data_IF_276437533129
#
_entry.id   IF_276437533129
#
_cell.length_a   1.000
_cell.length_b   1.000
_cell.length_c   1.000
_cell.angle_alpha   90.00
_cell.angle_beta   90.00
_cell.angle_gamma   90.00
#
_symmetry.space_group_name_H-M   'P 1'
#
loop_
_entity.id
_entity.type
_entity.pdbx_description
1 polymer ?
#
# COMPACT_ATOMS: atom_id res chain seq x y z
N UNK A 1 -31.34 21.26 -19.44
CA UNK A 1 -30.14 22.24 -18.30
C UNK A 1 -30.16 22.14 -17.04
N UNK A 2 -31.27 21.62 -16.41
CA UNK A 2 -31.48 21.37 -15.40
C UNK A 2 -30.81 19.91 -15.34
N UNK A 3 -31.45 19.07 -15.70
CA UNK A 3 -30.67 17.50 -15.89
C UNK A 3 -29.63 17.36 -16.10
N UNK A 4 -29.01 18.27 -17.14
CA UNK A 4 -27.41 17.96 -16.89
C UNK A 4 -26.59 18.58 -15.94
N UNK A 5 -26.94 19.57 -15.19
CA UNK A 5 -26.57 19.90 -13.87
C UNK A 5 -26.24 18.75 -12.99
N UNK A 6 -27.60 18.36 -12.57
CA UNK A 6 -27.86 17.28 -11.85
C UNK A 6 -26.56 16.07 -12.03
N UNK A 7 -27.00 16.06 -13.51
CA UNK A 7 -25.35 14.78 -13.65
C UNK A 7 -24.05 14.92 -13.67
N UNK A 8 -23.97 16.35 -13.80
CA UNK A 8 -22.37 16.53 -13.34
C UNK A 8 -22.20 16.94 -11.99
N UNK A 9 -22.90 17.39 -11.03
CA UNK A 9 -22.82 16.75 -9.72
C UNK A 9 -22.74 15.36 -8.92
N UNK A 10 -23.60 14.57 -9.82
CA UNK A 10 -23.35 13.18 -9.33
C UNK A 10 -21.94 12.74 -9.83
N UNK A 11 -21.11 12.91 -10.56
CA UNK A 11 -19.44 12.90 -11.25
C UNK A 11 -18.89 13.10 -10.19
N UNK A 12 -18.86 14.26 -9.41
CA UNK A 12 -18.09 14.78 -8.42
C UNK A 12 -17.95 13.96 -7.22
N UNK A 13 -18.99 13.32 -6.92
CA UNK A 13 -19.28 12.67 -5.49
C UNK A 13 -19.00 11.55 -5.51
N UNK A 14 -17.63 11.13 -6.58
CA UNK A 14 -17.45 9.79 -6.71
C UNK A 14 -16.08 9.49 -5.99
N UNK A 15 -14.73 10.48 -5.77
CA UNK A 15 -13.89 10.58 -5.38
C UNK A 15 -13.73 10.52 -3.80
N UNK A 16 -13.96 9.19 -2.91
CA UNK A 16 -13.69 8.59 -1.90
C UNK A 16 -12.43 7.36 -1.71
N UNK A 17 -11.13 7.99 -1.67
CA UNK A 17 -10.19 7.18 -1.17
C UNK A 17 -9.14 8.38 -0.81
N UNK A 18 -7.79 7.34 -0.23
CA UNK A 18 -6.51 8.35 0.11
C UNK A 18 -5.70 8.83 -1.11
N UNK A 19 -5.41 10.05 -1.18
CA UNK A 19 -4.88 10.80 -2.12
C UNK A 19 -3.78 10.07 -2.72
N UNK A 20 -3.03 10.14 -3.55
CA UNK A 20 -1.75 9.78 -3.71
C UNK A 20 -0.94 10.85 -3.89
N UNK A 21 0.23 11.16 -3.19
CA UNK A 21 1.14 12.24 -3.07
C UNK A 21 2.75 11.79 -3.60
N UNK A 22 3.51 12.46 -3.63
CA UNK A 22 4.83 12.11 -4.28
C UNK A 22 5.45 10.79 -4.21
N UNK A 23 5.47 10.11 -2.60
CA UNK A 23 5.94 8.84 -2.69
C UNK A 23 5.45 8.10 -2.59
N UNK A 24 3.65 7.86 -2.63
CA UNK A 24 2.67 7.20 -2.56
C UNK A 24 2.90 6.38 -4.51
N UNK A 25 3.27 7.95 -5.16
CA UNK A 25 3.34 7.91 -6.82
C UNK A 25 4.47 7.35 -6.97
N UNK A 26 5.83 7.48 -6.42
CA UNK A 26 7.02 6.91 -6.39
C UNK A 26 6.57 5.16 -6.08
N UNK A 27 6.86 4.87 -5.46
CA UNK A 27 5.71 3.30 -4.81
C UNK A 27 4.94 2.55 -5.78
N UNK A 28 4.03 3.38 -6.16
CA UNK A 28 3.28 2.99 -7.14
C UNK A 28 3.96 2.69 -8.68
N UNK A 29 4.82 3.22 -9.16
CA UNK A 29 5.63 3.16 -10.53
C UNK A 29 6.70 1.83 -9.53
N UNK A 30 7.20 2.10 -8.84
CA UNK A 30 8.08 0.98 -8.84
C UNK A 30 7.61 -0.13 -8.49
N UNK A 31 6.49 -0.63 -8.09
CA UNK A 31 5.26 -1.57 -8.17
C UNK A 31 4.98 -2.37 -9.53
N UNK A 32 4.61 -1.57 -9.96
CA UNK A 32 4.64 -1.58 -11.59
C UNK A 32 5.70 -2.10 -12.59
N UNK A 33 6.98 -1.73 -12.21
CA UNK A 33 8.06 -1.56 -13.01
C UNK A 33 8.41 -3.55 -12.08
N UNK A 34 8.10 -3.70 -11.07
CA UNK A 34 8.37 -5.01 -10.71
C UNK A 34 7.67 -5.84 -10.62
N UNK A 35 6.39 -5.70 -11.91
CA UNK A 35 5.70 -6.33 -12.98
C UNK A 35 4.07 -6.73 -12.18
N UNK A 36 3.96 -6.21 -10.77
CA UNK A 36 3.07 -6.16 -10.21
C UNK A 36 1.78 -5.25 -10.36
N UNK A 37 0.27 -5.39 -10.76
CA UNK A 37 -0.68 -4.57 -11.07
C UNK A 37 -1.73 -3.81 -9.74
N UNK A 38 -1.18 -3.16 -9.74
CA UNK A 38 -1.98 -2.20 -8.54
C UNK A 38 -3.26 -2.25 -8.41
N UNK A 39 -4.11 -2.78 -7.61
CA UNK A 39 -5.78 -2.56 -7.64
C UNK A 39 -6.29 -1.31 -6.62
N UNK A 40 -5.90 -1.24 -5.35
CA UNK A 40 -6.08 -0.15 -4.67
C UNK A 40 -4.75 0.41 -3.81
N UNK A 41 -5.10 1.70 -3.45
CA UNK A 41 -4.14 2.45 -2.32
C UNK A 41 -4.46 2.34 -1.17
N UNK A 42 -3.92 2.22 -0.50
CA UNK A 42 -4.51 1.91 1.27
C UNK A 42 -4.26 2.98 2.60
N UNK A 43 -3.43 3.56 2.07
CA UNK A 43 -2.45 5.10 2.35
C UNK A 43 -1.55 5.01 2.90
N UNK A 44 -1.25 5.96 4.09
CA UNK A 44 0.45 6.26 4.42
C UNK A 44 0.16 5.74 6.16
N UNK A 45 1.26 5.47 6.04
CA UNK A 45 1.34 4.69 7.63
C UNK A 45 2.39 5.08 8.29
N UNK A 46 2.70 6.01 9.64
CA UNK A 46 4.24 6.10 10.00
C UNK A 46 3.89 5.50 11.38
N UNK A 47 5.32 4.73 11.91
CA UNK A 47 5.31 4.11 13.23
C UNK A 47 6.92 4.34 13.58
N UNK A 48 6.98 3.97 14.72
CA UNK A 48 8.54 4.23 15.05
C UNK A 48 8.47 2.47 15.49
N UNK A 49 9.95 1.91 14.43
CA UNK A 49 10.25 0.68 14.99
C UNK A 49 10.73 0.71 16.36
N UNK A 50 10.39 -0.33 17.27
CA UNK A 50 11.76 -0.86 18.27
C UNK A 50 12.30 -1.83 18.08
N UNK A 51 13.33 -2.66 18.86
CA UNK A 51 14.09 -3.79 18.98
C UNK A 51 12.79 -4.96 19.13
N UNK A 52 11.97 -4.84 19.84
CA UNK A 52 11.19 -5.96 20.71
C UNK A 52 10.19 -6.23 19.38
N UNK A 53 10.56 -5.26 18.43
CA UNK A 53 8.70 -5.56 17.12
C UNK A 53 9.21 -6.48 16.37
N UNK A 54 10.80 -6.65 16.09
CA UNK A 54 11.08 -7.13 14.81
C UNK A 54 11.11 -8.81 15.46
N UNK A 55 11.22 -9.15 16.65
CA UNK A 55 10.97 -10.63 16.35
C UNK A 55 9.33 -11.44 16.57
N UNK A 56 8.41 -10.07 16.60
CA UNK A 56 7.38 -10.53 16.52
C UNK A 56 6.64 -10.29 14.90
N UNK A 57 5.36 -10.74 14.85
CA UNK A 57 4.45 -10.62 13.61
C UNK A 57 3.95 -9.16 13.70
N UNK A 58 3.66 -8.65 12.39
CA UNK A 58 3.94 -8.73 11.49
C UNK A 58 5.41 -8.67 11.15
N UNK A 59 5.99 -7.96 12.03
CA UNK A 59 7.44 -6.92 11.76
C UNK A 59 8.20 -7.75 11.27
N UNK A 60 8.48 -9.32 12.17
CA UNK A 60 9.63 -9.80 11.44
C UNK A 60 9.68 -10.32 10.22
N UNK A 61 8.25 -10.32 9.53
CA UNK A 61 7.92 -10.59 8.17
C UNK A 61 7.91 -10.03 6.80
N UNK A 62 7.78 -8.82 7.42
CA UNK A 62 7.87 -7.24 6.70
C UNK A 62 9.71 -6.89 6.73
N UNK A 63 10.45 -7.07 7.50
CA UNK A 63 11.66 -7.20 7.90
C UNK A 63 12.28 -8.10 6.94
N UNK A 64 12.02 -9.39 7.11
CA UNK A 64 13.12 -10.51 5.73
C UNK A 64 12.67 -10.45 4.21
N UNK A 65 12.41 -9.37 4.07
CA UNK A 65 11.88 -8.81 2.44
C UNK A 65 12.47 -7.92 2.21
N UNK A 66 13.06 -7.01 2.79
CA UNK A 66 13.92 -5.92 2.66
C UNK A 66 15.09 -6.03 2.15
N UNK A 67 15.84 -4.84 1.67
CA UNK A 67 17.12 -5.41 1.26
C UNK A 67 18.05 -4.74 2.21
N UNK A 68 17.76 -4.37 3.10
CA UNK A 68 18.22 -3.74 4.53
C UNK A 68 18.52 -3.96 5.95
N UNK A 69 19.18 -3.85 6.59
CA UNK A 69 19.11 -4.59 7.83
C UNK A 69 17.82 -3.40 8.99
N UNK A 70 17.44 -3.91 9.40
CA UNK A 70 16.40 -2.99 10.42
C UNK A 70 17.51 -2.19 11.93
N UNK A 71 18.74 -2.74 12.04
CA UNK A 71 19.02 -1.91 12.91
C UNK A 71 19.38 -0.61 12.72
N UNK A 72 19.65 -0.13 11.04
CA UNK A 72 19.86 1.46 10.78
C UNK A 72 18.24 1.97 11.22
N UNK A 73 17.31 1.22 11.47
CA UNK A 73 15.92 1.90 11.38
C UNK A 73 15.02 2.01 12.98
N UNK A 74 15.78 1.21 13.62
CA UNK A 74 15.59 1.18 15.59
C UNK A 74 14.89 2.49 16.03
N UNK A 75 14.30 2.58 16.55
CA UNK A 75 14.20 4.20 17.00
C UNK A 75 13.73 5.57 16.36
N UNK A 76 13.59 4.70 14.58
CA UNK A 76 13.45 5.85 13.57
C UNK A 76 11.71 5.47 13.46
N UNK A 77 11.60 7.06 12.87
CA UNK A 77 9.62 6.75 12.06
C UNK A 77 9.92 6.46 10.77
N UNK A 78 9.13 5.53 10.67
CA UNK A 78 9.19 4.92 9.45
C UNK A 78 7.77 5.03 8.29
N UNK A 79 7.88 5.65 7.51
CA UNK A 79 6.66 5.95 6.35
C UNK A 79 6.47 4.81 5.73
N UNK A 80 5.13 3.98 5.38
CA UNK A 80 4.76 2.83 4.79
C UNK A 80 3.45 3.69 3.69
N UNK A 81 3.94 3.23 2.20
CA UNK A 81 3.02 3.40 1.45
C UNK A 81 2.25 2.22 1.10
N UNK A 82 1.00 1.12 1.71
CA UNK A 82 0.40 0.42 1.24
C UNK A 82 -0.79 0.07 -0.08
N UNK A 83 -0.60 -0.68 -0.60
CA UNK A 83 -1.22 -0.72 -1.75
C UNK A 83 -1.60 -2.64 -1.71
N UNK A 84 -2.72 -2.68 -2.37
CA UNK A 84 -3.94 -3.85 -2.33
C UNK A 84 -3.22 -3.92 -4.20
N UNK A 85 -2.26 -5.63 -4.19
CA UNK A 85 -2.09 -5.82 -5.56
C UNK A 85 -2.37 -6.94 -6.33
N UNK A 86 -2.02 -7.14 -7.79
CA UNK A 86 -2.49 -8.30 -8.63
C UNK A 86 -1.27 -8.88 -8.67
N UNK A 87 -1.07 -10.07 -8.91
CA UNK A 87 0.07 -11.10 -9.77
C UNK A 87 1.04 -10.75 -8.62
N UNK A 88 0.77 -11.14 -7.39
CA UNK A 88 1.75 -11.68 -6.75
C UNK A 88 2.46 -12.79 -6.64
N UNK A 89 3.53 -13.30 -6.47
CA UNK A 89 4.40 -14.52 -6.75
C UNK A 89 3.48 -15.79 -5.58
N UNK A 90 3.11 -15.56 -4.59
CA UNK A 90 2.45 -15.85 -3.94
C UNK A 90 0.98 -16.36 -4.27
N UNK A 91 0.01 -15.66 -5.18
CA UNK A 91 -1.18 -15.49 -5.69
C UNK A 91 -0.94 -16.98 -6.62
N UNK A 92 0.04 -17.67 -7.53
CA UNK A 92 -0.14 -18.61 -8.07
C UNK A 92 -0.18 -20.12 -7.23
N UNK A 93 0.35 -20.00 -5.54
CA UNK A 93 0.22 -21.29 -4.59
C UNK A 93 -0.77 -21.15 -3.75
N UNK A 94 -1.79 -19.98 -3.27
CA UNK A 94 -2.60 -20.07 -2.55
C UNK A 94 -3.65 -18.99 -3.43
N UNK A 95 -3.67 -19.00 -4.51
CA UNK A 95 -5.35 -18.71 -5.36
C UNK A 95 -5.22 -16.82 -4.22
N UNK A 96 -6.48 -16.24 -5.07
CA UNK A 96 -6.51 -14.95 -4.52
C UNK A 96 -7.44 -15.34 -2.90
N UNK A 97 -6.94 -14.22 -2.30
CA UNK A 97 -7.00 -14.68 -0.48
C UNK A 97 -8.49 -13.62 -0.29
N UNK A 98 -9.40 -14.31 0.21
CA UNK A 98 -10.68 -13.55 0.24
C UNK A 98 -10.52 -12.24 1.46
N UNK A 99 -9.72 -12.30 2.30
CA UNK A 99 -9.13 -11.35 3.19
C UNK A 99 -8.80 -10.34 2.69
N UNK A 100 -8.37 -9.72 1.27
CA UNK A 100 -7.50 -9.14 0.47
C UNK A 100 -8.41 -8.76 -0.62
N UNK A 101 -10.45 -8.96 -1.02
CA UNK A 101 -10.59 -8.89 -1.92
C UNK A 101 -11.60 -7.58 -1.60
#
# INVERSE_FOLDING_TARGET
>A
MKKLVILFVVLFLSACGPRLDEDAQLAKEYLKEQGYSVKSYEGRFSHIIEREQLIHKPDIFVWAVQTVEPDAYIGKEITQERFIVKHHPLSKIYGPQKSFS
#
